data_IF_318728354563
#
_entry.id   IF_318728354563
#
_cell.length_a   1.000
_cell.length_b   1.000
_cell.length_c   1.000
_cell.angle_alpha   90.00
_cell.angle_beta   90.00
_cell.angle_gamma   90.00
#
_symmetry.space_group_name_H-M   'P 1'
#
loop_
_entity.id
_entity.type
_entity.pdbx_description
1 polymer ?
#
# COMPACT_ATOMS: atom_id res chain seq x y z
N UNK A 1 -13.95 -10.24 -3.59
CA UNK A 1 -12.66 -10.51 -2.89
C UNK A 1 -12.19 -8.73 -2.22
N UNK A 2 -11.52 -8.42 -1.22
CA UNK A 2 -11.57 -7.10 -0.82
C UNK A 2 -9.98 -6.91 -1.67
N UNK A 3 -9.56 -5.49 -1.85
CA UNK A 3 -8.56 -4.70 -2.12
C UNK A 3 -8.33 -3.33 -0.64
N UNK A 4 -7.13 -3.44 -0.31
CA UNK A 4 -6.84 -2.78 0.92
C UNK A 4 -5.51 -1.88 -0.19
N UNK A 5 -6.19 -0.37 -0.38
CA UNK A 5 -5.31 0.58 -0.49
C UNK A 5 -4.27 1.51 0.23
N UNK A 6 -3.23 1.99 0.29
CA UNK A 6 -2.33 2.00 1.45
C UNK A 6 -1.66 3.10 0.64
N UNK A 7 -1.83 4.57 0.65
CA UNK A 7 -1.18 5.91 0.20
C UNK A 7 -0.24 6.35 0.89
N UNK A 8 0.69 6.58 0.45
CA UNK A 8 1.84 7.54 1.59
C UNK A 8 2.49 8.43 0.47
N UNK A 9 2.47 10.13 1.05
CA UNK A 9 3.15 11.17 0.44
C UNK A 9 4.35 10.99 0.75
N UNK A 10 5.88 11.14 -0.07
CA UNK A 10 6.79 11.29 0.42
C UNK A 10 7.54 12.57 0.53
N UNK A 11 8.03 11.96 1.47
CA UNK A 11 9.16 13.16 1.74
C UNK A 11 10.46 13.84 0.96
N UNK A 12 10.17 15.01 -0.06
CA UNK A 12 11.12 15.38 -1.27
C UNK A 12 12.09 15.10 -1.42
N UNK A 13 12.74 14.43 -1.94
CA UNK A 13 14.54 14.01 -2.51
C UNK A 13 14.18 12.38 -1.66
N UNK A 14 13.42 11.89 -1.25
CA UNK A 14 13.54 10.83 -0.15
C UNK A 14 12.66 9.31 -0.99
N UNK A 15 12.36 9.64 -2.35
CA UNK A 15 11.58 8.68 -3.09
C UNK A 15 11.68 6.91 -3.13
N UNK A 16 13.43 7.17 -3.43
CA UNK A 16 14.12 5.51 -3.73
C UNK A 16 14.04 5.37 -2.07
N UNK A 17 14.10 5.74 -1.19
CA UNK A 17 14.37 5.43 0.23
C UNK A 17 13.11 4.87 0.47
N UNK A 18 12.29 5.61 0.11
CA UNK A 18 10.40 5.42 0.52
C UNK A 18 10.09 4.20 -0.16
N UNK A 19 10.32 3.89 -1.23
CA UNK A 19 9.70 3.03 -2.16
C UNK A 19 10.83 1.31 -1.82
N UNK A 20 11.89 2.04 -1.56
CA UNK A 20 12.48 0.50 -0.76
C UNK A 20 12.23 0.30 0.63
N UNK A 21 11.80 1.33 1.57
CA UNK A 21 11.24 0.96 2.74
C UNK A 21 9.59 0.00 2.69
N UNK A 22 8.78 0.35 1.54
CA UNK A 22 7.77 -0.36 1.57
C UNK A 22 8.20 -2.06 1.03
N UNK A 23 9.28 -1.78 -0.04
CA UNK A 23 9.51 -3.38 -0.23
C UNK A 23 9.55 -4.24 0.48
N UNK A 24 10.81 -3.42 1.90
CA UNK A 24 11.87 -4.48 2.29
C UNK A 24 10.87 -4.59 3.43
N UNK A 25 10.14 -3.43 3.99
CA UNK A 25 9.42 -3.87 5.75
C UNK A 25 7.77 -4.13 5.58
N UNK A 26 7.12 -3.42 4.72
CA UNK A 26 5.50 -3.23 4.34
C UNK A 26 5.16 -5.21 3.93
N UNK A 27 5.62 -5.09 2.32
CA UNK A 27 5.24 -6.21 1.41
C UNK A 27 5.66 -7.13 1.55
N UNK A 28 6.31 -7.69 2.34
CA UNK A 28 6.72 -8.88 3.29
C UNK A 28 5.72 -8.81 4.06
N UNK A 29 5.34 -8.37 5.32
CA UNK A 29 4.56 -8.36 6.33
C UNK A 29 3.25 -8.62 5.69
N UNK A 30 2.68 -7.84 4.73
CA UNK A 30 1.16 -8.31 4.21
C UNK A 30 1.24 -9.82 4.01
N UNK A 31 2.12 -9.96 2.72
CA UNK A 31 2.32 -11.55 2.41
C UNK A 31 2.03 -12.63 3.48
N UNK A 32 3.00 -12.37 4.20
CA UNK A 32 2.63 -13.10 5.53
C UNK A 32 1.41 -13.22 6.41
N UNK A 33 0.75 -12.41 5.66
CA UNK A 33 -0.71 -11.82 6.99
C UNK A 33 -1.82 -13.01 5.99
N UNK A 34 -2.51 -13.79 7.35
CA UNK A 34 -3.29 -14.38 6.90
C UNK A 34 -4.91 -13.82 5.63
N UNK A 35 -4.91 -14.59 4.36
CA UNK A 35 -5.78 -13.98 3.55
C UNK A 35 -5.21 -12.94 2.61
N UNK A 36 -4.12 -12.83 2.74
CA UNK A 36 -3.43 -11.86 1.64
C UNK A 36 -2.90 -12.57 0.21
N UNK A 37 -3.76 -12.38 -0.84
CA UNK A 37 -3.60 -13.43 -2.07
C UNK A 37 -2.16 -12.21 -2.98
N UNK A 38 -1.83 -11.19 -2.46
CA UNK A 38 -1.12 -10.31 -3.69
C UNK A 38 -0.68 -8.85 -2.79
N UNK A 39 0.23 -8.33 -3.41
CA UNK A 39 0.58 -7.40 -3.07
C UNK A 39 1.45 -6.66 -4.22
N UNK A 40 1.02 -5.17 -4.42
CA UNK A 40 1.67 -4.51 -5.51
C UNK A 40 2.17 -3.22 -5.18
N UNK A 41 3.23 -2.55 -5.43
CA UNK A 41 3.92 -1.45 -5.21
C UNK A 41 3.42 -0.87 -6.30
N UNK A 42 2.69 0.50 -6.52
CA UNK A 42 2.49 1.44 -7.65
C UNK A 42 2.82 2.85 -7.25
N UNK A 43 3.25 3.37 -8.04
CA UNK A 43 4.52 4.92 -7.54
C UNK A 43 3.40 6.19 -8.49
N UNK A 44 3.92 6.83 -8.01
CA UNK A 44 3.28 8.69 -8.60
C UNK A 44 4.53 8.96 -8.77
N UNK A 45 5.02 9.63 -10.13
CA UNK A 45 6.44 10.49 -9.56
C UNK A 45 6.17 11.90 -10.02
N UNK A 46 5.13 12.36 -9.65
CA UNK A 46 4.23 13.77 -9.91
C UNK A 46 4.87 14.39 -8.74
N UNK A 47 4.34 15.69 -8.16
CA UNK A 47 4.28 16.87 -7.19
C UNK A 47 2.85 16.75 -6.79
N UNK A 48 3.11 16.15 -5.73
CA UNK A 48 4.51 15.53 -4.54
C UNK A 48 4.70 14.04 -5.27
N UNK A 49 5.60 13.43 -4.58
CA UNK A 49 5.71 11.99 -4.87
C UNK A 49 4.45 11.29 -4.20
N UNK A 50 4.41 9.93 -4.36
CA UNK A 50 3.81 9.24 -3.18
C UNK A 50 3.92 8.01 -3.85
N UNK A 51 3.83 7.03 -2.64
CA UNK A 51 3.81 5.42 -3.16
C UNK A 51 2.75 4.71 -2.75
N UNK A 52 1.87 3.99 -3.03
CA UNK A 52 0.88 2.95 -2.44
C UNK A 52 1.06 1.58 -2.57
N UNK A 53 0.93 0.85 -1.47
CA UNK A 53 0.59 -0.44 -1.77
C UNK A 53 -0.91 -1.31 -1.78
N UNK A 54 -0.71 -1.39 -2.36
CA UNK A 54 -2.26 -2.28 -3.02
C UNK A 54 -2.21 -4.43 -2.97
N UNK A 55 -2.88 -3.62 -1.53
CA UNK A 55 -2.80 -5.92 -1.26
C UNK A 55 -4.37 -6.11 -1.63
N UNK A 56 -4.66 -7.76 -1.91
CA UNK A 56 -5.40 -8.36 -2.06
C UNK A 56 -5.81 -9.69 -0.80
N UNK A 57 -7.20 -9.25 -1.05
CA UNK A 57 -7.35 -10.66 0.41
C UNK A 57 -8.82 -11.05 -0.22
N UNK A 58 -9.17 -12.08 0.16
CA UNK A 58 -9.58 -13.60 0.24
C UNK A 58 -10.97 -13.02 1.61
N UNK A 59 -9.76 -12.61 2.78
CA UNK A 59 -10.78 -12.25 4.07
C UNK A 59 -11.02 -10.66 4.56
N UNK A 60 -11.65 -10.25 5.36
CA UNK A 60 -11.23 -9.09 5.76
C UNK A 60 -10.01 -8.76 6.23
N UNK A 61 -8.78 -8.04 6.06
CA UNK A 61 -7.52 -7.82 6.54
C UNK A 61 -7.45 -7.40 8.15
N UNK A 62 -6.62 -7.99 8.28
CA UNK A 62 -6.07 -7.52 10.26
C UNK A 62 -4.79 -6.77 9.87
N UNK A 63 -4.80 -6.70 9.01
CA UNK A 63 -3.00 -6.22 8.43
C UNK A 63 -3.08 -4.72 8.79
N UNK A 64 -2.28 -4.07 9.52
CA UNK A 64 -2.22 -2.74 9.24
C UNK A 64 -0.90 -2.31 8.97
N UNK A 65 -0.54 -1.34 8.19
CA UNK A 65 0.88 -0.82 7.96
C UNK A 65 1.66 0.08 9.10
N UNK A 66 0.73 0.51 10.27
CA UNK A 66 1.35 0.92 11.49
C UNK A 66 1.45 2.55 11.06
N UNK A 67 2.45 3.04 12.21
CA UNK A 67 2.91 4.66 11.96
C UNK A 67 3.95 4.77 10.72
N UNK A 68 3.81 4.83 9.55
CA UNK A 68 4.57 5.50 8.85
C UNK A 68 5.89 6.25 9.10
N UNK A 69 7.32 5.78 8.79
CA UNK A 69 8.40 6.68 9.08
C UNK A 69 8.19 7.86 8.69
N UNK A 70 8.72 8.46 9.70
CA UNK A 70 8.42 10.17 9.58
C UNK A 70 9.40 11.05 8.55
N UNK A 71 10.87 10.33 8.38
CA UNK A 71 11.77 10.78 7.69
C UNK A 71 11.39 9.89 6.20
N UNK A 72 10.24 9.69 5.67
CA UNK A 72 10.28 9.25 4.71
C UNK A 72 8.97 9.50 3.53
N UNK A 73 7.76 9.94 5.16
CA UNK A 73 6.51 9.98 4.21
C UNK A 73 6.28 11.59 5.21
N UNK A 74 5.61 11.75 4.38
CA UNK A 74 5.01 13.38 5.11
C UNK A 74 3.16 12.86 5.69
N UNK A 75 2.70 11.85 5.07
CA UNK A 75 1.39 11.42 5.60
C UNK A 75 0.97 10.06 5.13
N UNK A 76 -0.16 9.63 5.13
CA UNK A 76 -0.27 8.20 4.92
C UNK A 76 -1.58 7.94 5.16
N UNK A 77 -2.17 7.10 4.40
CA UNK A 77 -3.92 6.80 4.66
C UNK A 77 -3.91 5.45 3.82
N UNK A 78 -5.06 4.79 4.39
CA UNK A 78 -5.36 3.19 3.72
C UNK A 78 -7.17 3.55 3.93
N UNK A 79 -7.56 2.30 3.06
CA UNK A 79 -8.89 2.65 2.55
C UNK A 79 -9.35 1.15 1.88
N UNK A 80 -9.96 0.44 2.72
CA UNK A 80 -10.94 -0.83 1.86
C UNK A 80 -11.52 -0.55 0.95
N UNK A 81 -11.34 -1.52 -0.32
CA UNK A 81 -12.48 -1.48 -1.52
C UNK A 81 -13.13 -3.19 -2.02
N UNK A 82 -13.98 -2.78 -1.90
CA UNK A 82 -14.76 -4.02 -2.55
C UNK A 82 -14.16 -4.14 -4.26
N UNK A 83 -14.00 -5.05 -4.68
CA UNK A 83 -14.14 -5.45 -6.23
C UNK A 83 -16.09 -6.37 -6.60
N UNK A 84 -16.57 -4.83 -7.11
CA UNK A 84 -17.83 -5.57 -7.87
C UNK A 84 -17.54 -6.57 -9.29
N UNK A 85 -18.48 -7.40 -9.57
CA UNK A 85 -18.69 -8.13 -10.55
C UNK A 85 -18.79 -6.92 -11.75
N UNK A 86 -18.06 -7.46 -13.25
CA UNK A 86 -18.38 -6.12 -14.34
C UNK A 86 -19.51 -6.46 -14.56
N UNK A 87 -20.14 -5.79 -14.98
CA UNK A 87 -21.75 -6.04 -15.48
C UNK A 87 -21.68 -5.89 -17.39
N UNK A 88 -20.45 -5.78 -17.58
CA UNK A 88 -20.59 -5.58 -19.31
C UNK A 88 -19.84 -7.25 -19.55
N UNK A 89 -19.54 -8.54 -18.53
CA UNK A 89 -19.07 -9.75 -19.06
C UNK A 89 -20.15 -10.34 -19.36
#
# INVERSE_FOLDING_TARGET
>A
MIVRMWEAVVVPGRFDDAVEWVRRDLVPRALLSEGCLAAEILVHEGTPESVVLLTRWDVAPVFEEGVPDSELFSRARAQHLQTLRPDFT
#
